data_IF_752770522126
#
_entry.id   IF_752770522126
#
_cell.length_a   1.000
_cell.length_b   1.000
_cell.length_c   1.000
_cell.angle_alpha   90.00
_cell.angle_beta   90.00
_cell.angle_gamma   90.00
#
_symmetry.space_group_name_H-M   'P 1'
#
loop_
_entity.id
_entity.type
_entity.pdbx_description
1 polymer ?
#
# COMPACT_ATOMS: atom_id res chain seq x y z
N UNK A 1 -4.02 -2.30 -13.19
CA UNK A 1 -2.64 -2.86 -13.04
C UNK A 1 -2.50 -2.56 -11.47
N UNK A 2 -1.90 -3.62 -10.89
CA UNK A 2 -1.62 -3.66 -9.48
C UNK A 2 0.12 -3.30 -9.90
N UNK A 3 0.57 -2.57 -8.49
CA UNK A 3 2.25 -2.23 -8.41
C UNK A 3 2.85 -2.20 -7.29
N UNK A 4 3.28 -3.32 -6.83
CA UNK A 4 4.30 -3.83 -6.01
C UNK A 4 5.77 -2.16 -6.27
N UNK A 5 6.43 -1.60 -5.24
CA UNK A 5 7.37 -0.86 -5.12
C UNK A 5 8.17 -0.73 -3.89
N UNK A 6 9.13 -0.87 -3.54
CA UNK A 6 9.96 -0.07 -2.24
C UNK A 6 10.52 0.80 -2.61
N UNK A 7 10.86 1.86 -0.78
CA UNK A 7 11.66 3.36 -1.65
C UNK A 7 12.93 2.60 -0.54
N UNK A 8 13.90 3.26 -1.40
CA UNK A 8 15.36 3.14 -0.86
C UNK A 8 15.82 3.29 1.21
N UNK A 9 15.70 2.19 1.26
CA UNK A 9 16.46 2.38 2.85
C UNK A 9 17.58 1.74 3.49
N UNK A 10 18.49 2.10 3.95
CA UNK A 10 20.39 1.92 4.26
C UNK A 10 19.89 0.70 5.25
N UNK A 11 18.55 0.00 5.53
CA UNK A 11 19.04 -1.18 6.60
C UNK A 11 18.66 -2.93 6.37
N UNK A 12 18.16 -3.01 5.08
CA UNK A 12 18.29 -4.73 5.14
C UNK A 12 19.09 -5.09 5.07
N UNK A 13 20.35 -5.47 5.60
CA UNK A 13 21.73 -6.02 5.73
C UNK A 13 21.17 -7.45 4.46
N UNK A 14 22.21 -7.54 3.57
CA UNK A 14 22.00 -8.56 2.71
C UNK A 14 20.82 -9.68 1.90
N UNK A 15 19.63 -9.35 1.97
CA UNK A 15 18.76 -9.88 1.12
C UNK A 15 18.07 -9.28 0.14
N UNK A 16 18.23 -9.65 -1.16
CA UNK A 16 17.95 -9.41 -2.73
C UNK A 16 16.54 -9.31 -2.94
N UNK A 17 15.99 -9.78 -1.78
CA UNK A 17 14.47 -9.83 -1.94
C UNK A 17 13.64 -9.69 -0.81
N UNK A 18 12.61 -8.47 -1.15
CA UNK A 18 11.78 -7.78 -0.59
C UNK A 18 10.08 -8.63 -0.24
N UNK A 19 9.96 -8.95 -1.36
CA UNK A 19 8.89 -9.96 -0.76
C UNK A 19 8.88 -11.12 -1.57
N UNK A 20 8.56 -12.40 -1.18
CA UNK A 20 8.89 -13.96 -1.56
C UNK A 20 7.66 -14.42 -1.45
N UNK A 21 7.01 -15.29 -2.38
CA UNK A 21 5.93 -16.44 -2.18
C UNK A 21 6.25 -17.89 -2.44
N UNK A 22 6.83 -18.69 -1.57
CA UNK A 22 7.33 -20.17 -1.62
C UNK A 22 6.14 -20.83 -1.78
N UNK A 23 5.77 -21.48 -2.87
CA UNK A 23 4.46 -22.68 -3.00
C UNK A 23 2.94 -22.62 -2.33
N UNK A 24 2.65 -20.81 -2.35
CA UNK A 24 1.45 -20.07 -1.72
C UNK A 24 0.18 -20.77 -2.66
N UNK A 25 -0.68 -21.31 -1.89
CA UNK A 25 -2.01 -22.19 -2.29
C UNK A 25 -3.30 -21.75 -1.04
N UNK A 26 -4.35 -20.86 -2.22
CA UNK A 26 -5.60 -20.84 -1.20
C UNK A 26 -6.46 -20.55 -1.60
N UNK A 27 -7.96 -21.10 -0.98
CA UNK A 27 -9.32 -20.83 -1.28
C UNK A 27 -10.19 -20.48 -1.19
N UNK A 28 -11.07 -20.33 -1.61
CA UNK A 28 -12.41 -19.79 -0.84
C UNK A 28 -13.64 -20.73 -1.06
N UNK A 29 -14.01 -21.37 -0.04
CA UNK A 29 -14.57 -22.39 0.27
C UNK A 29 -14.47 -23.59 -0.34
N UNK A 30 -15.20 -23.98 -2.10
CA UNK A 30 -14.75 -24.80 -2.84
C UNK A 30 -13.56 -24.31 -4.13
N UNK A 31 -13.79 -23.01 -3.93
CA UNK A 31 -13.28 -22.68 -5.73
C UNK A 31 -11.55 -22.48 -5.10
N UNK A 32 -10.57 -22.72 -6.14
CA UNK A 32 -9.04 -22.55 -5.63
C UNK A 32 -9.05 -21.15 -6.48
N UNK A 33 -8.55 -20.50 -5.69
CA UNK A 33 -8.13 -18.80 -5.92
C UNK A 33 -6.26 -18.92 -6.15
N UNK A 34 -5.78 -19.62 -5.69
CA UNK A 34 -4.10 -19.36 -5.59
C UNK A 34 -3.91 -20.72 -6.00
N UNK A 35 -2.67 -21.71 -6.71
CA UNK A 35 -2.26 -22.35 -7.01
C UNK A 35 -0.91 -22.69 -7.19
N UNK A 36 -0.60 -23.00 -6.02
CA UNK A 36 0.91 -23.12 -6.01
C UNK A 36 1.99 -21.83 -6.69
N UNK A 37 1.51 -20.73 -6.09
CA UNK A 37 2.12 -19.83 -6.90
C UNK A 37 3.81 -19.14 -6.01
N UNK A 38 4.68 -18.97 -7.03
CA UNK A 38 5.78 -18.95 -6.58
C UNK A 38 6.17 -17.31 -7.29
N UNK A 39 6.76 -16.58 -6.68
CA UNK A 39 7.13 -15.58 -7.30
C UNK A 39 8.26 -14.32 -5.90
N UNK A 40 9.31 -13.76 -6.62
CA UNK A 40 10.13 -13.15 -6.04
C UNK A 40 10.48 -11.50 -6.56
N UNK A 41 9.84 -10.18 -5.51
CA UNK A 41 10.25 -9.33 -6.14
C UNK A 41 11.71 -8.73 -5.14
N UNK A 42 12.70 -8.00 -6.01
CA UNK A 42 13.93 -7.94 -5.54
C UNK A 42 13.75 -6.50 -5.36
N UNK A 43 14.55 -5.62 -4.00
CA UNK A 43 14.47 -4.51 -3.70
C UNK A 43 14.85 -3.64 -5.01
N UNK A 44 14.01 -1.91 -4.95
CA UNK A 44 14.09 -1.21 -5.99
C UNK A 44 13.34 -1.66 -7.46
N UNK A 45 12.47 -3.29 -7.36
CA UNK A 45 11.47 -3.46 -8.55
C UNK A 45 10.48 -2.99 -8.15
N UNK A 46 9.93 -2.13 -9.39
CA UNK A 46 8.42 -2.28 -9.92
C UNK A 46 7.54 -3.71 -10.08
N UNK A 47 6.84 -4.15 -9.44
CA UNK A 47 6.21 -5.57 -9.75
C UNK A 47 4.73 -5.43 -10.31
N UNK A 48 4.38 -5.88 -11.42
CA UNK A 48 3.02 -5.46 -12.19
C UNK A 48 2.00 -6.48 -12.12
N UNK A 49 1.55 -6.94 -11.47
CA UNK A 49 -0.03 -7.78 -11.76
C UNK A 49 -1.09 -7.72 -12.92
N UNK A 50 -1.15 -8.38 -14.20
CA UNK A 50 -1.58 -8.56 -14.95
C UNK A 50 -2.86 -9.32 -15.03
N UNK A 51 -4.06 -9.29 -15.22
CA UNK A 51 -4.77 -10.22 -15.30
C UNK A 51 -6.32 -10.04 -15.13
N UNK A 52 -7.43 -10.56 -15.49
CA UNK A 52 -9.00 -10.45 -15.53
C UNK A 52 -9.07 -9.80 -13.84
N UNK A 53 -10.30 -9.55 -14.10
CA UNK A 53 -11.22 -9.23 -12.34
C UNK A 53 -11.56 -10.86 -11.84
N UNK A 54 -11.14 -11.02 -10.69
CA UNK A 54 -11.47 -12.05 -9.82
C UNK A 54 -10.46 -13.09 -9.75
N UNK A 55 -8.91 -12.77 -10.63
CA UNK A 55 -8.01 -13.59 -10.69
C UNK A 55 -6.81 -14.26 -9.28
N UNK A 56 -7.35 -13.22 -8.44
CA UNK A 56 -6.53 -13.00 -6.90
C UNK A 56 -5.43 -12.28 -6.80
N UNK A 57 -5.39 -11.19 -7.91
CA UNK A 57 -4.41 -10.21 -7.78
C UNK A 57 -4.67 -9.27 -6.19
N UNK A 58 -5.79 -8.70 -5.73
CA UNK A 58 -6.04 -8.06 -4.32
C UNK A 58 -5.54 -9.49 -3.45
N UNK A 59 -5.84 -10.57 -3.53
CA UNK A 59 -5.60 -11.51 -2.64
C UNK A 59 -4.00 -11.56 -2.37
N UNK A 60 -3.46 -11.25 -3.19
CA UNK A 60 -1.81 -11.15 -3.19
C UNK A 60 -1.23 -10.22 -2.47
N UNK A 61 -1.97 -8.87 -2.15
CA UNK A 61 -2.03 -7.89 -1.48
C UNK A 61 -2.40 -8.39 0.17
N UNK A 62 -3.38 -8.97 -0.12
CA UNK A 62 -4.19 -9.16 1.23
C UNK A 62 -3.39 -10.12 2.52
N UNK A 63 -2.71 -11.50 1.07
CA UNK A 63 -1.69 -11.81 1.96
C UNK A 63 -0.55 -11.40 2.07
N UNK A 64 0.11 -10.35 1.22
CA UNK A 64 1.13 -9.70 1.81
C UNK A 64 1.12 -8.79 3.01
N UNK A 65 -0.32 -7.99 3.26
CA UNK A 65 -0.26 -6.79 4.26
C UNK A 65 -0.70 -8.00 5.69
N UNK A 66 -1.35 -9.23 5.32
CA UNK A 66 -1.57 -10.35 6.38
C UNK A 66 -3.27 -10.09 7.12
N UNK A 67 -3.82 -9.91 5.47
CA UNK A 67 -5.07 -9.40 6.40
C UNK A 67 -5.86 -11.30 6.01
N UNK A 68 -5.26 -12.01 5.39
CA UNK A 68 -5.66 -13.03 5.37
C UNK A 68 -4.43 -14.33 5.19
N UNK A 69 -4.15 -15.63 5.49
CA UNK A 69 -3.29 -16.09 5.53
C UNK A 69 -3.47 -17.50 4.55
N UNK A 70 -2.34 -17.85 3.91
CA UNK A 70 -2.12 -18.61 3.05
C UNK A 70 -2.65 -20.10 3.69
N UNK A 71 -3.18 -21.01 2.67
CA UNK A 71 -3.50 -22.24 3.31
C UNK A 71 -2.38 -23.45 3.49
N UNK A 72 -1.45 -23.09 2.07
CA UNK A 72 -0.01 -23.95 2.02
C UNK A 72 0.80 -22.42 1.74
N UNK A 73 2.63 -23.38 2.07
CA UNK A 73 3.46 -22.15 1.63
C UNK A 73 3.88 -21.44 2.75
N UNK A 74 4.69 -20.21 2.17
CA UNK A 74 5.19 -19.58 3.05
C UNK A 74 5.46 -18.17 2.13
N UNK A 75 4.95 -16.85 3.05
CA UNK A 75 4.95 -15.47 2.35
C UNK A 75 6.79 -15.01 3.37
N UNK A 76 7.99 -14.56 2.69
CA UNK A 76 8.83 -13.97 3.40
C UNK A 76 8.39 -12.58 2.69
N UNK A 77 9.09 -11.80 3.77
CA UNK A 77 9.04 -10.07 3.14
C UNK A 77 10.49 -9.25 4.00
N UNK A 78 11.50 -8.93 3.59
CA UNK A 78 13.05 -8.54 3.60
C UNK A 78 13.85 -9.83 4.30
N UNK A 79 13.14 -10.94 3.72
CA UNK A 79 13.72 -12.65 4.11
C UNK A 79 13.35 -13.07 5.27
N UNK A 80 12.50 -12.83 6.07
CA UNK A 80 11.93 -12.99 7.11
C UNK A 80 10.12 -14.00 7.15
N UNK A 81 10.12 -14.77 7.40
CA UNK A 81 8.71 -15.63 7.03
C UNK A 81 7.70 -15.05 8.28
N UNK A 82 6.89 -14.24 7.67
CA UNK A 82 5.51 -13.27 8.10
C UNK A 82 4.32 -14.32 8.18
N UNK A 83 4.10 -15.60 7.94
CA UNK A 83 2.88 -16.54 8.01
C UNK A 83 1.80 -16.04 9.20
N UNK A 84 2.46 -16.08 10.48
CA UNK A 84 2.11 -15.81 11.79
C UNK A 84 2.05 -14.07 12.00
N UNK A 85 2.49 -13.37 11.21
CA UNK A 85 3.03 -12.22 11.50
C UNK A 85 1.24 -11.67 11.46
N UNK A 86 0.69 -10.84 12.23
CA UNK A 86 -0.82 -10.20 12.71
C UNK A 86 -0.35 -8.51 11.55
N UNK A 87 -1.59 -8.31 10.94
CA UNK A 87 -0.98 -7.25 10.07
C UNK A 87 -0.76 -5.60 10.61
N UNK A 88 -0.77 -5.25 11.73
CA UNK A 88 -0.55 -4.67 12.40
C UNK A 88 1.16 -4.55 12.69
N UNK A 89 1.71 -6.15 12.69
CA UNK A 89 3.24 -6.29 12.99
C UNK A 89 3.76 -5.90 11.76
N UNK A 90 3.13 -6.92 10.66
CA UNK A 90 4.11 -6.65 9.17
C UNK A 90 4.08 -5.16 8.63
N UNK A 91 2.71 -4.47 8.59
CA UNK A 91 2.68 -2.93 8.23
C UNK A 91 3.61 -2.14 9.11
N UNK A 92 3.48 -2.27 10.42
CA UNK A 92 5.02 -1.42 11.43
C UNK A 92 6.19 -1.42 10.72
N UNK A 93 7.04 -2.94 10.81
CA UNK A 93 7.92 -3.80 10.51
C UNK A 93 8.87 -3.26 9.69
N UNK A 94 7.49 -3.79 8.64
CA UNK A 94 8.10 -3.56 6.86
C UNK A 94 7.77 -2.51 6.45
N UNK A 95 7.18 -1.44 7.24
CA UNK A 95 6.77 -0.17 6.32
C UNK A 95 6.08 -0.28 5.11
N UNK A 96 5.07 -1.31 5.38
CA UNK A 96 3.73 -1.28 4.36
C UNK A 96 3.03 -0.02 3.81
N UNK A 97 2.99 0.61 2.88
CA UNK A 97 1.69 1.57 2.44
C UNK A 97 0.94 0.25 1.42
N UNK A 98 -0.30 0.74 1.75
CA UNK A 98 -1.50 0.30 1.18
C UNK A 98 -1.82 1.24 0.15
N UNK A 99 -2.89 1.05 -0.74
CA UNK A 99 -3.68 1.64 -1.56
C UNK A 99 -4.57 0.93 -2.39
N UNK A 100 -5.75 0.71 -1.49
CA UNK A 100 -7.03 -0.28 -1.61
C UNK A 100 -7.18 0.03 -2.94
N UNK A 101 -8.16 -1.20 -3.65
CA UNK A 101 -9.10 -0.60 -5.35
C UNK A 101 -10.26 0.36 -4.46
N UNK A 102 -11.07 0.10 -3.56
CA UNK A 102 -12.17 1.03 -2.78
C UNK A 102 -12.00 1.60 -1.36
N UNK A 103 -12.37 2.83 -0.87
CA UNK A 103 -12.12 2.97 0.47
C UNK A 103 -10.96 2.99 0.82
N UNK A 104 -10.43 2.76 1.99
CA UNK A 104 -9.10 3.46 2.91
C UNK A 104 -9.06 4.81 3.30
N UNK A 105 -10.24 5.57 3.55
CA UNK A 105 -10.22 6.67 4.16
C UNK A 105 -11.56 6.50 4.82
N UNK A 106 -11.65 8.05 6.30
CA UNK A 106 -13.08 7.84 7.12
C UNK A 106 -13.59 8.71 6.54
N UNK A 107 -14.61 8.53 6.17
CA UNK A 107 -15.76 9.10 5.28
C UNK A 107 -16.28 10.72 6.10
N UNK A 108 -16.31 10.83 7.12
CA UNK A 108 -16.91 12.03 7.86
C UNK A 108 -15.76 12.67 8.23
N UNK A 109 -14.49 12.52 8.42
CA UNK A 109 -13.40 12.99 8.29
C UNK A 109 -13.26 14.08 7.13
N UNK A 110 -12.40 14.96 7.65
CA UNK A 110 -11.81 16.23 6.59
C UNK A 110 -11.15 15.64 5.79
N UNK A 111 -10.42 16.06 4.60
CA UNK A 111 -8.96 15.51 4.66
C UNK A 111 -7.85 15.34 5.21
N UNK A 112 -7.83 16.65 6.23
CA UNK A 112 -6.59 16.96 6.35
C UNK A 112 -6.47 15.76 7.88
N UNK A 113 -8.19 15.96 8.63
CA UNK A 113 -8.14 14.94 9.40
C UNK A 113 -8.28 13.32 9.25
N UNK A 114 -8.19 13.16 8.03
CA UNK A 114 -8.07 11.83 7.62
C UNK A 114 -6.37 11.52 7.46
N UNK A 115 -5.60 12.59 7.02
CA UNK A 115 -3.97 12.78 7.07
C UNK A 115 -3.52 12.63 8.67
N UNK A 116 -4.00 13.67 9.29
CA UNK A 116 -3.87 13.65 10.59
C UNK A 116 -4.13 12.20 11.46
N UNK A 117 -4.66 11.60 11.30
CA UNK A 117 -5.39 10.40 12.12
C UNK A 117 -4.27 9.35 11.79
N UNK A 118 -3.78 9.29 10.55
CA UNK A 118 -2.95 8.19 9.99
C UNK A 118 -1.61 8.70 10.02
N UNK A 119 -1.32 9.80 10.43
CA UNK A 119 0.08 10.23 10.74
C UNK A 119 0.35 10.15 12.03
N UNK A 120 -1.01 10.11 13.26
CA UNK A 120 -0.60 10.00 14.99
C UNK A 120 -0.25 8.78 14.75
N UNK A 121 -0.88 7.09 14.11
CA UNK A 121 0.05 6.26 13.94
C UNK A 121 1.27 5.97 13.97
N UNK A 122 2.01 6.88 12.22
CA UNK A 122 3.01 6.13 11.98
C UNK A 122 4.02 7.36 12.23
N UNK A 123 4.17 8.45 12.48
CA UNK A 123 4.66 9.11 12.75
C UNK A 123 4.80 9.81 15.07
N UNK A 124 5.40 9.44 15.32
CA UNK A 124 5.98 10.06 17.05
C UNK A 124 5.94 11.50 16.91
N UNK A 125 6.51 12.23 16.26
CA UNK A 125 7.21 13.66 16.35
C UNK A 125 6.00 14.55 15.78
N UNK A 126 5.32 16.02 16.30
CA UNK A 126 4.24 16.44 15.91
C UNK A 126 4.88 17.26 14.84
N UNK A 127 6.10 18.19 14.74
CA UNK A 127 6.20 18.49 13.80
C UNK A 127 6.28 18.22 12.52
N UNK A 128 7.57 17.31 12.35
CA UNK A 128 7.96 16.02 11.54
C UNK A 128 6.01 15.80 10.89
N UNK A 129 5.55 14.67 11.67
CA UNK A 129 3.91 15.11 11.01
C UNK A 129 3.50 15.63 10.39
N UNK A 130 3.23 17.06 10.78
CA UNK A 130 2.77 18.08 9.98
C UNK A 130 3.19 18.80 8.90
N UNK A 131 4.56 18.57 8.98
CA UNK A 131 5.90 19.08 7.53
C UNK A 131 5.57 17.91 7.00
N UNK A 132 5.47 16.39 6.81
CA UNK A 132 4.30 15.72 5.82
C UNK A 132 3.54 15.52 6.00
N UNK A 133 2.45 16.40 6.39
CA UNK A 133 1.09 16.05 5.53
C UNK A 133 0.87 16.90 4.76
N UNK A 134 1.55 18.51 4.80
CA UNK A 134 1.82 19.48 4.02
C UNK A 134 2.16 19.53 3.13
N UNK A 135 3.91 18.23 3.33
CA UNK A 135 4.30 18.51 1.96
C UNK A 135 3.59 17.24 0.50
N UNK A 136 3.12 16.15 1.41
CA UNK A 136 2.08 15.35 0.80
C UNK A 136 0.58 16.15 0.38
N UNK A 137 -0.21 17.03 0.62
CA UNK A 137 -1.13 17.89 0.22
C UNK A 137 -1.11 18.84 -0.65
N UNK A 138 0.34 19.25 -0.75
CA UNK A 138 0.82 20.01 -1.43
C UNK A 138 1.13 19.22 -2.85
N UNK A 139 2.13 18.43 -2.86
CA UNK A 139 2.36 17.54 -3.94
C UNK A 139 1.22 16.85 -4.75
N UNK A 140 0.26 16.40 -3.86
CA UNK A 140 -1.12 15.92 -4.69
C UNK A 140 -2.21 16.57 -5.03
N UNK A 141 -1.95 18.53 -4.82
CA UNK A 141 -3.10 19.59 -5.23
C UNK A 141 -4.01 19.06 -4.26
N UNK A 142 -3.61 19.37 -3.43
CA UNK A 142 -4.89 19.31 -2.13
C UNK A 142 -5.83 19.93 -1.26
N UNK A 143 -4.57 20.91 -1.14
CA UNK A 143 -4.49 22.20 -0.06
C UNK A 143 -5.58 23.33 0.30
N UNK A 144 -6.39 22.95 -1.06
CA UNK A 144 -7.86 23.77 -1.38
C UNK A 144 -8.54 22.84 -0.78
N UNK A 145 -8.72 22.11 -0.52
CA UNK A 145 -10.16 20.80 -0.54
C UNK A 145 -9.74 20.32 1.07
N UNK A 146 -8.47 20.45 1.71
CA UNK A 146 -8.21 20.25 2.92
C UNK A 146 -9.26 20.23 4.13
N UNK A 147 -9.96 21.26 4.15
CA UNK A 147 -11.17 21.24 5.51
C UNK A 147 -12.43 20.67 4.72
N UNK A 148 -12.48 19.96 3.38
CA UNK A 148 -13.68 19.05 2.95
C UNK A 148 -13.38 17.65 3.12
N UNK A 149 -14.48 17.17 3.94
CA UNK A 149 -15.30 16.05 4.38
C UNK A 149 -14.76 14.78 3.32
N UNK A 150 -14.35 14.04 3.65
CA UNK A 150 -13.81 12.86 2.87
C UNK A 150 -14.72 12.16 1.79
N UNK A 151 -16.07 12.22 2.15
CA UNK A 151 -17.58 12.02 1.81
C UNK A 151 -17.84 12.82 0.50
N UNK A 152 -17.59 14.54 0.35
CA UNK A 152 -17.53 14.97 -0.89
C UNK A 152 -16.62 15.19 -1.60
N UNK A 153 -15.46 14.68 -1.41
CA UNK A 153 -14.33 14.39 -2.34
C UNK A 153 -14.40 13.77 -3.76
N UNK A 154 -14.46 14.36 -5.07
CA UNK A 154 -14.36 13.49 -6.44
C UNK A 154 -13.81 12.32 -6.04
N UNK A 155 -13.34 11.50 -6.78
CA UNK A 155 -13.24 9.71 -7.06
C UNK A 155 -11.96 10.10 -7.01
N UNK A 156 -11.02 11.02 -8.22
CA UNK A 156 -9.64 11.36 -8.12
C UNK A 156 -9.12 12.22 -6.87
N UNK A 157 -9.99 12.86 -6.39
CA UNK A 157 -9.71 13.57 -4.87
C UNK A 157 -9.56 12.30 -3.67
N UNK A 158 -10.15 11.36 -3.70
CA UNK A 158 -10.22 10.58 -2.82
C UNK A 158 -8.73 9.34 -3.08
N UNK A 159 -9.26 9.31 -4.34
CA UNK A 159 -7.85 8.36 -4.81
C UNK A 159 -6.66 9.00 -4.32
N UNK A 160 -6.06 10.13 -4.62
CA UNK A 160 -4.92 10.78 -4.37
C UNK A 160 -4.87 11.17 -2.77
N UNK A 161 -5.78 11.65 -1.88
CA UNK A 161 -5.83 11.37 -0.69
C UNK A 161 -5.41 9.74 0.15
N UNK A 162 -5.94 8.72 -0.77
CA UNK A 162 -5.69 7.48 0.18
C UNK A 162 -4.52 7.42 -0.38
N UNK A 163 -3.49 7.35 -1.10
CA UNK A 163 -2.15 7.60 -1.30
C UNK A 163 -1.68 8.46 -1.13
N UNK A 164 -1.77 9.66 -0.69
CA UNK A 164 -1.39 10.63 0.60
C UNK A 164 -1.05 9.41 1.90
N UNK A 165 -2.27 9.04 2.24
CA UNK A 165 -1.83 8.52 3.67
C UNK A 165 -1.22 7.45 3.54
N UNK A 166 -1.22 6.66 2.56
CA UNK A 166 -0.05 5.26 2.29
C UNK A 166 1.57 6.00 2.07
N UNK A 167 1.71 7.06 1.90
CA UNK A 167 2.93 7.58 1.65
C UNK A 167 3.46 8.20 2.86
N UNK A 168 2.54 8.40 4.57
CA UNK A 168 3.04 9.37 5.40
C UNK A 168 4.25 8.53 6.27
N UNK A 169 3.83 7.34 6.11
CA UNK A 169 5.23 6.79 6.94
C UNK A 169 6.37 6.34 6.19
N UNK A 170 6.90 7.02 5.16
CA UNK A 170 7.64 6.65 4.05
C UNK A 170 7.63 5.26 3.98
N UNK A 171 7.02 5.08 3.08
CA UNK A 171 6.80 3.19 3.01
C UNK A 171 7.95 2.44 2.26
N UNK A 172 8.43 1.23 2.84
CA UNK A 172 9.41 0.54 2.07
C UNK A 172 8.88 -0.54 0.89
N UNK A 173 7.52 -0.94 1.19
CA UNK A 173 6.33 -1.50 0.38
C UNK A 173 5.50 -0.78 -0.13
N UNK A 174 5.21 -0.48 -1.51
CA UNK A 174 4.00 0.32 -1.67
C UNK A 174 3.29 -0.12 -2.50
N UNK A 175 2.03 -1.09 -1.95
CA UNK A 175 1.06 -1.93 -2.69
C UNK A 175 -0.10 -0.82 -3.30
N UNK A 176 -0.50 -1.09 -4.64
CA UNK A 176 -1.07 0.18 -5.63
C UNK A 176 -2.24 -0.65 -6.09
N UNK A 177 -3.46 -1.45 -5.80
CA UNK A 177 -4.66 -1.93 -5.92
C UNK A 177 -5.87 -1.09 -7.04
N UNK A 178 -5.07 -1.27 -8.19
CA UNK A 178 -6.46 -0.61 -9.47
C UNK A 178 -6.07 0.62 -9.31
N UNK A 179 -4.88 1.07 -8.33
CA UNK A 179 -5.18 2.99 -7.80
C UNK A 179 -4.85 4.01 -9.01
N UNK A 180 -4.83 3.04 -10.25
CA UNK A 180 -4.54 4.33 -11.44
C UNK A 180 -5.75 4.90 -12.38
N UNK A 181 -6.92 3.93 -12.22
CA UNK A 181 -7.92 4.01 -13.30
C UNK A 181 -8.63 5.64 -12.74
N UNK A 182 -8.66 6.04 -11.93
CA UNK A 182 -9.50 7.88 -11.46
C UNK A 182 -8.55 8.52 -11.37
N UNK A 183 -7.02 8.18 -11.49
CA UNK A 183 -6.05 9.25 -11.62
C UNK A 183 -5.85 10.04 -13.01
N UNK A 184 -5.45 11.50 -12.82
CA UNK A 184 -5.06 12.00 -13.57
C UNK A 184 -4.00 11.96 -14.11
N UNK A 185 -3.23 12.21 -15.48
CA UNK A 185 -1.93 11.93 -16.24
C UNK A 185 -0.74 12.38 -15.38
N UNK A 186 -0.95 13.79 -15.03
CA UNK A 186 0.11 14.29 -13.98
C UNK A 186 0.18 13.86 -12.70
N UNK A 187 -0.69 13.87 -11.57
CA UNK A 187 -0.52 12.63 -10.71
C UNK A 187 -0.37 11.14 -11.08
N UNK A 188 -0.51 10.69 -12.31
CA UNK A 188 0.19 9.38 -12.86
C UNK A 188 2.03 9.82 -12.42
N UNK A 189 1.94 10.71 -13.35
CA UNK A 189 3.97 11.45 -13.39
C UNK A 189 4.34 11.04 -12.21
N UNK A 190 3.47 12.47 -11.21
CA UNK A 190 4.18 12.46 -10.16
C UNK A 190 4.46 10.99 -9.34
N UNK A 191 3.55 10.29 -9.12
CA UNK A 191 3.66 9.38 -8.53
C UNK A 191 4.87 8.62 -9.39
N UNK A 192 5.16 8.15 -10.38
CA UNK A 192 6.21 7.94 -11.11
C UNK A 192 8.01 8.06 -10.64
N UNK A 193 7.45 9.76 -10.47
CA UNK A 193 8.71 10.55 -9.86
C UNK A 193 8.81 10.48 -8.24
N UNK A 194 7.53 10.03 -7.27
CA UNK A 194 8.08 9.74 -5.96
C UNK A 194 8.07 7.73 -5.65
N UNK A 195 8.32 7.11 -6.62
CA UNK A 195 8.07 5.61 -6.59
C UNK A 195 9.79 5.56 -7.36
#
# INVERSE_FOLDING_TARGET
>A
MAIIKKFRIKSFKNKNSIVEFENISLSYGSRLILDNINFKINEGQIFGMLGPNGVGKSTIFNLVTGLISPEKGSIFIGGEKVNNFPIFLRTTKFKIGYVPQYGGYFYDLTLFENLKAVGEILIKNSRERIEKINYLTSKFDLESIRDIKAKFLSGGQKKKLVIAMALLGNPELLLLDECFAALDVMTIKMLQQII
#
